data_IF_505059271532
#
_entry.id   IF_505059271532
#
_cell.length_a   1.000
_cell.length_b   1.000
_cell.length_c   1.000
_cell.angle_alpha   90.00
_cell.angle_beta   90.00
_cell.angle_gamma   90.00
#
_symmetry.space_group_name_H-M   'P 1'
#
loop_
_entity.id
_entity.type
_entity.pdbx_description
1 polymer ?
#
# COMPACT_ATOMS: atom_id res chain seq x y z
N UNK A 1 5.87 -3.29 11.44
CA UNK A 1 4.81 -2.50 11.34
C UNK A 1 5.20 -0.88 12.12
N UNK A 2 5.89 -1.39 13.39
CA UNK A 2 6.17 -0.37 13.97
C UNK A 2 6.46 0.90 13.58
N UNK A 3 7.20 1.00 13.08
CA UNK A 3 7.47 2.23 12.23
C UNK A 3 6.53 2.96 11.89
N UNK A 4 5.59 2.38 11.32
CA UNK A 4 4.51 3.10 9.83
C UNK A 4 3.91 3.67 11.53
N UNK A 5 3.01 2.74 12.27
CA UNK A 5 2.55 3.06 13.36
C UNK A 5 2.44 4.36 13.74
N UNK A 6 3.79 4.61 14.22
CA UNK A 6 4.24 5.71 14.92
C UNK A 6 4.26 6.98 14.23
N UNK A 7 4.49 6.80 13.21
CA UNK A 7 4.66 8.02 12.04
C UNK A 7 2.84 8.36 12.25
N UNK A 8 2.05 7.38 11.45
CA UNK A 8 0.66 7.61 11.56
C UNK A 8 0.02 8.00 12.66
N UNK A 9 0.23 7.63 13.60
CA UNK A 9 0.25 8.69 14.98
C UNK A 9 0.49 10.18 15.13
N UNK A 10 1.88 10.50 14.84
CA UNK A 10 2.42 11.39 15.10
C UNK A 10 1.77 12.61 13.92
N UNK A 11 1.43 12.31 12.57
CA UNK A 11 0.52 12.94 11.22
C UNK A 11 -1.26 12.82 12.06
N UNK A 12 -1.41 12.08 12.17
CA UNK A 12 -2.68 12.41 13.44
C UNK A 12 -2.81 12.92 14.68
N UNK A 13 -2.02 13.14 15.48
CA UNK A 13 -2.22 13.98 16.83
C UNK A 13 -1.71 15.29 15.93
N UNK A 14 -0.78 15.42 14.77
CA UNK A 14 -0.67 16.61 14.32
C UNK A 14 -1.82 17.47 14.04
N UNK A 15 -2.98 16.40 13.42
CA UNK A 15 -4.31 16.90 12.03
C UNK A 15 -5.09 17.22 13.76
N UNK A 16 -4.97 16.57 14.62
CA UNK A 16 -6.60 16.76 15.39
C UNK A 16 -5.59 17.89 16.64
N UNK A 17 -4.21 18.46 16.83
CA UNK A 17 -4.01 19.69 17.73
C UNK A 17 -3.80 20.40 17.18
N UNK A 18 -3.52 21.05 15.97
CA UNK A 18 -3.12 22.17 15.05
C UNK A 18 -4.88 22.72 14.95
N UNK A 19 -5.84 22.29 14.80
CA UNK A 19 -7.02 23.01 14.35
C UNK A 19 -6.89 23.33 12.98
N UNK A 20 -6.00 22.72 11.80
CA UNK A 20 -6.04 22.79 10.80
C UNK A 20 -7.33 22.97 10.08
N UNK A 21 -8.52 22.43 10.54
CA UNK A 21 -9.62 22.63 9.41
C UNK A 21 -10.39 24.36 9.70
N UNK A 22 -9.75 24.68 11.08
CA UNK A 22 -10.51 26.32 10.96
C UNK A 22 -9.31 27.30 9.92
N UNK A 23 -7.58 26.84 10.35
CA UNK A 23 -7.04 27.39 9.78
C UNK A 23 -7.06 27.34 8.28
N UNK A 24 -6.61 26.47 7.65
CA UNK A 24 -6.69 26.00 5.82
C UNK A 24 -8.16 25.64 5.34
N UNK A 25 -9.21 24.75 6.00
CA UNK A 25 -9.87 23.88 5.14
C UNK A 25 -11.45 24.84 5.43
N UNK A 26 -11.74 25.54 5.78
CA UNK A 26 -13.00 25.86 5.65
C UNK A 26 -13.65 26.35 4.70
N UNK A 27 -12.66 26.85 3.67
CA UNK A 27 -13.38 26.88 2.22
C UNK A 27 -12.86 25.83 1.52
N UNK A 28 -12.47 24.59 1.66
CA UNK A 28 -11.78 23.38 0.93
C UNK A 28 -12.17 22.32 1.38
N UNK A 29 -13.50 21.73 1.64
CA UNK A 29 -14.19 21.12 2.56
C UNK A 29 -14.00 19.09 2.12
N UNK A 30 -14.08 19.67 0.57
CA UNK A 30 -13.73 18.17 0.11
C UNK A 30 -12.24 17.98 -0.09
N UNK A 31 -11.37 18.66 0.20
CA UNK A 31 -9.75 18.49 0.52
C UNK A 31 -9.41 17.47 2.45
N UNK A 32 -9.95 18.79 3.16
CA UNK A 32 -10.79 18.23 4.70
C UNK A 32 -11.13 16.48 4.38
N UNK A 33 -12.18 16.16 4.09
CA UNK A 33 -12.59 15.14 4.07
C UNK A 33 -11.77 13.98 3.47
N UNK A 34 -11.10 14.58 2.44
CA UNK A 34 -10.11 13.42 2.08
C UNK A 34 -8.57 13.37 2.59
N UNK A 35 -8.33 14.46 3.39
CA UNK A 35 -7.47 13.88 4.33
C UNK A 35 -7.95 13.66 5.91
N UNK A 36 -9.50 13.61 6.21
CA UNK A 36 -9.79 12.36 7.38
C UNK A 36 -9.74 11.43 6.93
N UNK A 37 -10.50 10.67 5.67
CA UNK A 37 -10.23 9.66 5.29
C UNK A 37 -9.34 8.71 4.83
N UNK A 38 -8.07 9.57 4.79
CA UNK A 38 -7.06 9.18 4.30
C UNK A 38 -6.10 8.62 5.50
N UNK A 39 -6.10 9.38 6.51
CA UNK A 39 -5.96 9.44 7.83
C UNK A 39 -6.56 7.92 8.39
N UNK A 40 -7.74 7.71 8.28
CA UNK A 40 -8.19 6.96 9.08
C UNK A 40 -8.27 5.20 8.47
N UNK A 41 -7.96 5.43 7.06
CA UNK A 41 -7.85 4.62 6.10
C UNK A 41 -5.96 3.92 6.08
N UNK A 42 -5.09 4.90 6.74
CA UNK A 42 -4.02 4.79 7.18
C UNK A 42 -4.00 3.75 8.20
N UNK A 43 -4.82 4.27 9.17
CA UNK A 43 -4.82 3.41 10.39
C UNK A 43 -5.37 2.15 10.31
N UNK A 44 -6.42 1.74 9.88
CA UNK A 44 -6.99 0.92 9.40
C UNK A 44 -6.22 0.15 8.97
N UNK A 45 -5.26 0.17 8.33
CA UNK A 45 -4.20 -1.10 7.34
C UNK A 45 -3.26 -0.93 7.95
N UNK A 46 -3.27 -0.47 8.91
CA UNK A 46 -1.44 -0.49 9.96
C UNK A 46 -2.55 -1.55 10.81
N UNK A 47 -3.40 -1.72 11.82
CA UNK A 47 -4.38 -2.74 12.01
C UNK A 47 -4.33 -3.53 11.60
N UNK A 48 -4.80 -3.92 10.76
CA UNK A 48 -4.74 -5.02 9.62
C UNK A 48 -3.71 -5.92 9.50
N UNK A 49 -2.55 -5.20 9.44
CA UNK A 49 -0.70 -5.37 8.60
C UNK A 49 -0.59 -5.93 10.68
N UNK A 50 -0.55 -5.04 11.06
CA UNK A 50 0.23 -5.98 12.35
C UNK A 50 -0.47 -7.09 12.58
N UNK A 51 -1.87 -7.25 12.38
CA UNK A 51 -2.64 -8.69 12.25
C UNK A 51 -1.62 -9.57 11.84
N UNK A 52 -1.88 -9.74 10.57
CA UNK A 52 -1.04 -9.92 9.18
C UNK A 52 0.58 -10.24 9.90
N UNK A 53 1.25 -9.20 10.52
CA UNK A 53 2.76 -9.60 10.58
C UNK A 53 2.70 -10.62 11.93
N UNK A 54 1.98 -10.37 13.01
CA UNK A 54 1.98 -11.33 13.91
C UNK A 54 1.15 -12.94 13.81
N UNK A 55 0.08 -13.27 12.90
CA UNK A 55 -0.82 -14.26 12.88
C UNK A 55 0.13 -15.15 11.39
N UNK A 56 0.76 -14.32 10.68
CA UNK A 56 1.37 -15.23 9.38
C UNK A 56 0.09 -15.50 8.65
N UNK A 57 0.91 -16.21 7.42
CA UNK A 57 -0.34 -16.72 6.09
C UNK A 57 -1.36 -17.38 6.43
N UNK A 58 -1.12 -18.15 7.31
CA UNK A 58 -2.19 -19.50 7.98
C UNK A 58 -1.91 -20.78 6.99
N UNK A 59 -2.00 -21.95 7.19
CA UNK A 59 -1.84 -23.05 7.04
C UNK A 59 -2.76 -23.73 6.27
N UNK A 60 -3.98 -23.43 6.07
CA UNK A 60 -5.07 -24.03 5.76
C UNK A 60 -5.44 -23.28 3.83
N UNK A 61 -5.70 -23.43 3.01
CA UNK A 61 -5.62 -23.44 1.99
C UNK A 61 -6.60 -21.91 2.04
N UNK A 62 -7.81 -21.72 2.54
CA UNK A 62 -8.84 -21.15 2.28
C UNK A 62 -8.57 -19.49 2.77
N UNK A 63 -7.29 -20.02 4.45
CA UNK A 63 -7.03 -18.99 4.96
C UNK A 63 -6.05 -18.17 4.43
N UNK A 64 -5.17 -19.11 3.91
CA UNK A 64 -4.04 -18.32 2.67
C UNK A 64 -4.54 -17.62 2.05
N UNK A 65 -5.30 -17.86 1.02
CA UNK A 65 -6.05 -16.61 -0.29
C UNK A 65 -6.91 -15.73 0.88
N UNK A 66 -7.57 -15.85 1.73
CA UNK A 66 -7.92 -14.87 2.26
C UNK A 66 -6.71 -13.84 3.09
N UNK A 67 -6.23 -14.27 3.45
CA UNK A 67 -5.10 -13.21 4.02
C UNK A 67 -4.10 -12.62 2.83
N UNK A 68 -3.75 -13.36 2.34
CA UNK A 68 -2.72 -13.10 0.82
C UNK A 68 -3.19 -11.67 0.41
N UNK A 69 -4.68 -12.17 -0.16
CA UNK A 69 -5.83 -11.31 -0.65
C UNK A 69 -5.70 -9.56 0.37
N UNK A 70 -6.48 -10.06 1.37
CA UNK A 70 -6.25 -9.21 2.51
C UNK A 70 -4.49 -8.06 2.35
N UNK A 71 -3.54 -9.03 2.59
CA UNK A 71 -2.40 -8.29 2.60
C UNK A 71 -2.33 -7.39 1.76
N UNK A 72 -2.56 -7.71 -0.10
CA UNK A 72 -2.14 -6.97 -1.04
C UNK A 72 -3.22 -5.82 -0.98
N UNK A 73 -4.68 -6.09 -0.44
CA UNK A 73 -5.36 -4.97 -0.31
C UNK A 73 -5.09 -3.85 0.37
N UNK A 74 -4.93 -4.58 1.45
CA UNK A 74 -4.41 -3.87 2.97
C UNK A 74 -3.11 -2.55 2.59
N UNK A 75 -2.05 -3.05 1.86
CA UNK A 75 -1.38 -2.38 1.14
C UNK A 75 -1.37 -1.63 -0.18
N UNK A 76 -2.24 -1.21 -0.63
CA UNK A 76 -3.09 -0.76 -1.63
C UNK A 76 -3.63 -0.29 -1.17
N UNK A 77 -4.49 0.05 0.15
CA UNK A 77 -5.08 1.29 0.88
C UNK A 77 -4.26 1.91 1.08
N UNK A 78 -3.34 1.50 2.13
CA UNK A 78 -2.22 2.25 2.86
C UNK A 78 -1.25 3.33 1.98
N UNK A 79 -0.79 2.50 0.18
CA UNK A 79 -0.38 3.77 -0.55
C UNK A 79 -0.90 4.70 -0.83
N UNK A 80 -2.29 4.20 -1.20
CA UNK A 80 -3.56 5.56 -1.35
C UNK A 80 -3.43 6.71 -0.60
N UNK A 81 -3.84 6.27 0.47
CA UNK A 81 -3.54 7.05 2.05
C UNK A 81 -2.73 7.63 2.13
N UNK A 82 -1.19 7.20 1.73
CA UNK A 82 0.14 8.18 1.89
C UNK A 82 -0.21 8.83 1.07
N UNK A 83 -0.19 8.42 -0.67
CA UNK A 83 -0.09 9.04 -1.80
C UNK A 83 -0.82 10.82 -1.17
N UNK A 84 -2.08 10.50 -0.77
CA UNK A 84 -3.37 11.12 -0.93
C UNK A 84 -2.47 12.58 0.20
N UNK A 85 -2.42 11.77 1.47
CA UNK A 85 -1.46 12.83 2.43
C UNK A 85 -0.47 13.72 1.92
N UNK A 86 0.43 12.85 1.10
CA UNK A 86 1.50 13.45 0.87
C UNK A 86 1.04 14.65 -0.48
N UNK A 87 0.34 14.30 -1.56
CA UNK A 87 -0.75 15.03 -1.97
C UNK A 87 -1.05 16.35 -1.22
N UNK A 88 -1.45 16.60 0.10
CA UNK A 88 -2.48 17.63 0.66
C UNK A 88 -0.98 18.32 1.57
N UNK A 89 -0.22 17.66 2.40
CA UNK A 89 0.57 18.62 2.85
C UNK A 89 2.16 18.72 2.20
N UNK A 90 2.23 18.10 1.16
CA UNK A 90 3.72 18.24 0.32
C UNK A 90 3.05 19.33 -1.29
N UNK A 91 2.12 19.31 -1.33
CA UNK A 91 1.21 20.33 -2.41
C UNK A 91 2.11 19.42 -3.94
N UNK A 92 1.79 17.95 -3.96
CA UNK A 92 2.85 17.81 -5.28
C UNK A 92 2.58 15.70 -5.35
N UNK A 93 2.49 15.55 -6.51
CA UNK A 93 2.20 14.34 -6.21
C UNK A 93 2.81 12.66 -6.14
N UNK A 94 2.59 11.95 -5.17
CA UNK A 94 4.38 10.92 -4.67
C UNK A 94 4.55 9.95 -5.82
N UNK A 95 5.68 10.20 -6.25
CA UNK A 95 5.87 9.56 -7.35
C UNK A 95 7.16 8.32 -7.10
N UNK A 96 6.73 7.05 -6.77
CA UNK A 96 7.92 6.02 -6.48
C UNK A 96 8.27 5.48 -7.34
N UNK A 97 9.68 5.20 -7.07
CA UNK A 97 10.77 4.68 -8.20
C UNK A 97 10.31 3.71 -9.14
N UNK A 98 10.63 3.03 -10.19
CA UNK A 98 9.73 2.44 -11.31
C UNK A 98 10.31 0.82 -10.56
N UNK A 99 11.46 1.09 -9.78
CA UNK A 99 11.98 -0.64 -9.07
C UNK A 99 11.37 -0.80 -7.71
N UNK A 100 10.91 -0.13 -7.25
CA UNK A 100 10.77 0.15 -6.03
C UNK A 100 9.67 -0.86 -5.67
N UNK A 101 9.55 -1.47 -4.22
CA UNK A 101 8.88 -2.44 -4.08
C UNK A 101 7.40 -1.87 -3.38
N UNK A 102 6.91 -0.66 -3.26
CA UNK A 102 5.72 -0.22 -3.61
C UNK A 102 4.97 0.09 -4.76
N UNK A 103 5.76 -0.08 -5.62
CA UNK A 103 4.96 -0.38 -7.48
C UNK A 103 4.94 -1.15 -7.89
N UNK A 104 6.05 -3.06 -7.33
CA UNK A 104 6.43 -4.05 -7.27
C UNK A 104 4.43 -4.64 -6.97
N UNK A 105 4.56 -4.40 -5.24
CA UNK A 105 3.30 -4.88 -4.63
C UNK A 105 2.31 -4.28 -5.27
N UNK A 106 1.98 -3.27 -5.76
CA UNK A 106 0.69 -2.60 -6.37
C UNK A 106 0.72 -3.50 -7.77
N UNK A 107 1.79 -3.46 -8.54
CA UNK A 107 1.55 -4.69 -9.68
C UNK A 107 0.77 -6.17 -9.61
N UNK A 108 1.44 -6.62 -8.42
CA UNK A 108 1.13 -7.95 -7.77
C UNK A 108 -0.15 -8.11 -7.76
N UNK A 109 -0.38 -7.11 -6.48
CA UNK A 109 -2.07 -7.24 -6.34
C UNK A 109 -2.90 -6.83 -7.89
N UNK A 110 -2.88 -5.88 -8.50
CA UNK A 110 -3.20 -5.72 -9.94
C UNK A 110 -3.09 -7.51 -10.84
N UNK A 111 -2.30 -7.71 -10.93
CA UNK A 111 -2.16 -9.05 -11.51
C UNK A 111 -2.49 -10.14 -10.64
N UNK A 112 -2.96 -10.15 -9.28
CA UNK A 112 -3.61 -11.82 -8.52
C UNK A 112 -4.80 -11.46 -8.14
N UNK A 113 -4.64 -10.40 -7.26
CA UNK A 113 -6.44 -10.28 -6.65
C UNK A 113 -7.00 -9.05 -7.41
N UNK A 114 -7.23 -7.99 -8.33
CA UNK A 114 -7.41 -7.66 -8.83
C UNK A 114 -7.81 -7.50 -10.02
N UNK A 115 -7.22 -8.31 -11.39
CA UNK A 115 -7.57 -8.49 -12.37
C UNK A 115 -6.58 -9.52 -13.24
N UNK A 116 -6.86 -10.35 -12.08
CA UNK A 116 -6.16 -12.16 -12.87
C UNK A 116 -6.29 -12.42 -14.47
N UNK A 117 -8.03 -12.37 -14.72
CA UNK A 117 -8.66 -12.58 -16.16
C UNK A 117 -7.83 -12.00 -17.44
N UNK A 118 -7.93 -10.74 -17.39
CA UNK A 118 -7.47 -9.93 -18.10
C UNK A 118 -7.13 -8.90 -17.66
N UNK A 119 -5.43 -8.76 -17.20
CA UNK A 119 -4.75 -7.26 -17.45
C UNK A 119 -4.54 -6.79 -18.91
N UNK A 120 -5.11 -6.08 -19.60
CA UNK A 120 -4.70 -4.94 -20.41
C UNK A 120 -3.51 -4.03 -19.91
N UNK A 121 -2.06 -4.74 -20.69
CA UNK A 121 -0.82 -3.44 -20.87
C UNK A 121 -0.59 -3.80 -22.15
N UNK A 122 0.36 -2.47 -22.41
CA UNK A 122 0.81 -2.50 -23.72
C UNK A 122 1.51 -3.44 -24.10
N UNK A 123 2.07 -4.33 -23.55
CA UNK A 123 2.05 -5.75 -24.29
C UNK A 123 1.65 -6.75 -24.49
N UNK A 124 0.27 -6.33 -24.66
CA UNK A 124 -0.98 -7.80 -24.49
C UNK A 124 -2.07 -8.12 -23.62
N UNK A 125 -2.60 -9.06 -23.45
CA UNK A 125 -3.77 -9.40 -22.20
C UNK A 125 -2.77 -10.59 -21.97
N UNK A 126 -2.52 -10.27 -20.31
CA UNK A 126 -1.66 -11.35 -19.20
C UNK A 126 -3.10 -11.94 -18.56
N UNK A 127 -2.98 -13.63 -18.38
CA UNK A 127 -4.00 -14.01 -17.34
C UNK A 127 -2.54 -14.86 -16.37
N UNK A 128 -2.88 -14.67 -15.11
CA UNK A 128 -2.27 -14.97 -14.04
C UNK A 128 -3.10 -15.24 -12.94
N UNK A 129 -2.19 -16.28 -12.01
CA UNK A 129 -2.82 -16.98 -11.34
C UNK A 129 -2.02 -17.57 -10.06
N UNK A 130 -2.13 -17.63 -9.12
CA UNK A 130 -1.20 -17.71 -7.85
C UNK A 130 -1.32 -19.51 -7.91
N UNK A 131 -0.32 -20.07 -7.85
CA UNK A 131 0.16 -21.70 -7.18
C UNK A 131 -0.59 -21.91 -5.83
N UNK A 132 -1.35 -22.48 -6.29
CA UNK A 132 -1.81 -22.54 -4.28
C UNK A 132 -0.78 -23.46 -3.37
N UNK A 133 -0.12 -24.46 -4.27
CA UNK A 133 0.94 -25.26 -3.40
C UNK A 133 1.92 -24.60 -2.57
N UNK A 134 2.37 -23.24 -3.45
CA UNK A 134 3.22 -22.77 -3.17
C UNK A 134 3.42 -21.75 -2.43
N UNK A 135 1.90 -21.09 -1.97
CA UNK A 135 1.71 -20.22 -0.98
C UNK A 135 2.19 -20.44 0.38
N UNK A 136 3.61 -19.85 0.84
CA UNK A 136 3.45 -19.83 2.36
C UNK A 136 4.26 -18.37 2.75
N UNK A 137 5.06 -18.62 4.16
CA UNK A 137 4.50 -17.34 4.69
C UNK A 137 5.67 -16.53 3.97
N UNK A 138 6.79 -16.52 3.41
CA UNK A 138 7.46 -15.91 2.75
C UNK A 138 7.90 -15.78 1.21
N UNK A 139 6.80 -16.49 0.74
CA UNK A 139 6.25 -16.01 -0.51
C UNK A 139 5.34 -16.94 -1.60
N UNK A 140 4.99 -16.85 -3.00
CA UNK A 140 4.19 -17.73 -3.75
C UNK A 140 5.09 -18.03 -4.74
N UNK A 141 4.68 -19.19 -6.08
CA UNK A 141 4.95 -18.54 -7.39
C UNK A 141 3.65 -17.94 -7.75
N UNK A 142 3.90 -16.69 -8.59
CA UNK A 142 3.38 -16.28 -9.79
C UNK A 142 3.35 -17.21 -11.32
N UNK A 143 1.76 -17.67 -11.75
CA UNK A 143 2.30 -17.93 -13.15
C UNK A 143 1.39 -17.38 -14.09
N UNK A 144 2.04 -17.09 -15.22
CA UNK A 144 1.49 -15.56 -16.23
C UNK A 144 1.60 -16.51 -17.11
N UNK A 145 0.63 -16.31 -17.74
CA UNK A 145 0.14 -16.68 -19.30
C UNK A 145 0.75 -15.89 -20.44
N UNK A 146 2.10 -16.58 -21.14
CA UNK A 146 2.61 -15.32 -21.77
C UNK A 146 1.36 -16.40 -23.57
N UNK A 147 0.62 -15.24 -24.00
CA UNK A 147 0.42 -15.30 -25.05
C UNK A 147 0.89 -15.27 -26.27
N UNK A 148 2.22 -14.72 -26.86
CA UNK A 148 3.17 -14.69 -28.01
C UNK A 148 3.48 -15.73 -27.88
N UNK A 149 4.09 -16.67 -26.69
CA UNK A 149 4.51 -17.90 -26.52
C UNK A 149 3.92 -19.07 -25.92
N UNK A 150 2.56 -18.87 -26.43
CA UNK A 150 1.75 -19.94 -25.94
C UNK A 150 2.11 -20.74 -24.90
N UNK A 151 2.84 -20.30 -23.95
CA UNK A 151 2.75 -21.25 -22.81
C UNK A 151 3.26 -20.56 -21.30
N UNK A 152 3.06 -20.87 -20.35
CA UNK A 152 3.22 -20.30 -18.79
C UNK A 152 4.75 -20.41 -18.83
N UNK A 153 4.67 -18.71 -17.90
CA UNK A 153 5.53 -17.87 -17.26
C UNK A 153 5.76 -18.01 -15.80
N UNK A 154 6.67 -18.50 -15.05
CA UNK A 154 6.93 -18.70 -13.45
C UNK A 154 7.82 -17.75 -12.95
N UNK A 155 7.19 -17.12 -11.80
CA UNK A 155 7.88 -16.40 -11.25
C UNK A 155 7.76 -16.24 -9.61
N UNK A 156 9.01 -16.51 -9.06
CA UNK A 156 8.89 -16.99 -7.58
C UNK A 156 8.87 -15.22 -7.09
N UNK A 157 7.98 -15.04 -6.24
CA UNK A 157 7.46 -13.95 -5.48
C UNK A 157 8.27 -14.18 -4.00
N UNK A 158 9.34 -13.85 -3.40
CA UNK A 158 9.68 -13.39 -2.20
C UNK A 158 8.62 -12.26 -1.34
N UNK A 159 7.53 -12.71 -1.20
CA UNK A 159 6.76 -11.70 -0.67
C UNK A 159 7.47 -11.17 0.81
N UNK A 160 8.12 -11.12 1.36
CA UNK A 160 8.43 -11.14 2.78
C UNK A 160 10.02 -9.95 2.48
N UNK A 161 10.72 -10.33 1.88
CA UNK A 161 11.65 -9.50 1.51
C UNK A 161 10.83 -7.87 0.82
N UNK A 162 10.33 -8.12 -0.44
CA UNK A 162 9.30 -7.01 -1.04
C UNK A 162 9.02 -5.97 0.36
N UNK A 163 7.56 -6.85 1.15
CA UNK A 163 7.31 -6.29 2.26
C UNK A 163 8.09 -5.35 3.15
N UNK A 164 9.14 -5.99 3.43
CA UNK A 164 10.09 -5.25 4.23
C UNK A 164 10.70 -4.31 3.63
N UNK A 165 11.15 -4.05 2.15
CA UNK A 165 11.70 -3.16 1.40
C UNK A 165 9.92 -1.89 1.27
N UNK A 166 9.11 -2.37 0.49
CA UNK A 166 8.02 -1.81 1.06
C UNK A 166 7.77 -0.81 2.15
N UNK A 167 7.57 -1.26 3.44
CA UNK A 167 7.72 -0.47 4.64
C UNK A 167 8.81 0.58 5.13
N UNK A 168 10.18 0.51 4.23
CA UNK A 168 10.99 1.51 4.59
C UNK A 168 10.80 2.38 3.45
N UNK A 169 10.29 1.95 2.22
CA UNK A 169 9.80 2.94 1.38
C UNK A 169 8.92 3.88 2.16
N UNK A 170 7.29 3.14 2.59
CA UNK A 170 6.17 3.90 3.28
C UNK A 170 7.03 4.60 4.26
N UNK A 171 7.90 4.28 5.33
CA UNK A 171 8.47 5.22 6.26
C UNK A 171 8.95 6.21 5.89
N UNK A 172 9.92 6.17 4.75
CA UNK A 172 10.38 7.25 4.23
C UNK A 172 9.40 8.53 3.66
N UNK A 173 8.14 7.99 2.93
CA UNK A 173 7.31 8.94 2.69
C UNK A 173 6.30 9.67 3.92
N UNK A 174 6.36 8.85 4.81
CA UNK A 174 5.64 9.63 5.99
C UNK A 174 6.25 10.23 6.66
N UNK A 175 7.58 9.83 7.07
CA UNK A 175 8.46 11.60 7.41
C UNK A 175 8.58 11.99 6.70
N UNK A 176 8.69 12.07 5.18
CA UNK A 176 8.41 13.42 4.26
C UNK A 176 7.50 14.59 4.71
N UNK A 177 5.84 13.77 4.64
CA UNK A 177 4.88 13.91 5.54
C UNK A 177 4.72 14.82 6.77
N UNK A 178 5.16 14.40 7.51
CA UNK A 178 5.56 14.71 9.33
C UNK A 178 6.30 15.55 9.18
N UNK A 179 7.07 15.71 8.43
CA UNK A 179 8.10 17.25 8.38
C UNK A 179 7.41 18.23 7.64
N UNK A 180 6.86 17.95 6.94
CA UNK A 180 6.08 19.01 5.68
C UNK A 180 5.15 19.20 6.65
N UNK A 181 4.12 18.61 8.10
CA UNK A 181 3.31 19.17 8.55
C UNK A 181 4.41 20.19 9.70
N UNK A 182 5.10 20.09 10.43
CA UNK A 182 5.56 20.58 11.44
C UNK A 182 6.41 22.25 10.32
N UNK A 183 7.50 21.54 9.62
CA UNK A 183 8.03 22.87 8.86
C UNK A 183 6.71 23.89 8.59
N UNK A 184 6.12 23.27 7.18
CA UNK A 184 4.98 24.40 6.46
C UNK A 184 3.62 24.60 6.78
N UNK A 185 3.21 23.77 7.62
CA UNK A 185 1.92 24.15 8.24
C UNK A 185 1.62 24.14 9.75
N UNK A 186 3.05 24.26 10.33
CA UNK A 186 3.23 24.94 11.49
C UNK A 186 3.24 26.66 11.94
N UNK A 187 3.96 27.34 11.03
CA UNK A 187 4.29 28.52 10.57
C UNK A 187 2.56 29.26 10.87
N UNK A 188 2.55 30.32 11.13
CA UNK A 188 1.15 31.23 11.88
C UNK A 188 0.87 30.24 13.33
#
# INVERSE_FOLDING_TARGET
>A
MRRILTLEQQIRNYVNNTNLYEKYFTSHLDEWNALCVAIDTLGDTCLALEYYEASGIGDEDGEKYLKLYGLFQAIFLQQDSIRQLYRIFLRSDLQPDSESAWKRIRELRNLTVGHPIEKKDKTGRKRCYISRVTIHSDGFQLIVWNKDKEQDEFEDINLKSLYEQYKLEAVKHLKSIHQAQIKKWNAF
#
